data_IF_233706910564
#
_entry.id   IF_233706910564
#
_cell.length_a   1.000
_cell.length_b   1.000
_cell.length_c   1.000
_cell.angle_alpha   90.00
_cell.angle_beta   90.00
_cell.angle_gamma   90.00
#
_symmetry.space_group_name_H-M   'P 1'
#
loop_
_entity.id
_entity.type
_entity.pdbx_description
1 polymer ?
#
# COMPACT_ATOMS: atom_id res chain seq x y z
N UNK A 1 -27.70 23.40 -50.96
CA UNK A 1 -26.82 22.12 -50.55
C UNK A 1 -26.09 22.72 -49.13
N UNK A 2 -26.96 22.24 -47.79
CA UNK A 2 -26.26 22.45 -46.65
C UNK A 2 -26.02 21.53 -45.44
N UNK A 3 -24.40 21.49 -44.94
CA UNK A 3 -24.36 20.32 -44.04
C UNK A 3 -24.25 20.99 -42.92
N UNK A 4 -24.99 21.20 -42.17
CA UNK A 4 -24.88 21.23 -40.83
C UNK A 4 -23.91 20.44 -39.73
N UNK A 5 -22.84 20.96 -38.61
CA UNK A 5 -22.16 20.20 -38.07
C UNK A 5 -23.20 19.32 -36.97
N UNK A 6 -23.24 17.94 -36.72
CA UNK A 6 -23.41 16.76 -35.85
C UNK A 6 -23.16 17.10 -34.76
N UNK A 7 -24.11 17.53 -33.45
CA UNK A 7 -23.65 17.63 -32.01
C UNK A 7 -23.63 16.45 -30.98
N UNK A 8 -22.92 15.68 -30.57
CA UNK A 8 -22.81 14.63 -29.74
C UNK A 8 -23.73 14.60 -28.72
N UNK A 9 -24.68 14.06 -28.26
CA UNK A 9 -25.73 13.43 -27.40
C UNK A 9 -25.01 13.16 -26.33
N UNK A 10 -25.37 14.10 -25.12
CA UNK A 10 -25.20 13.69 -23.54
C UNK A 10 -25.96 12.43 -23.14
N UNK A 11 -25.97 11.31 -22.76
CA UNK A 11 -26.76 10.20 -21.78
C UNK A 11 -26.93 10.98 -20.25
N UNK A 12 -27.84 11.06 -19.58
CA UNK A 12 -28.09 11.36 -18.19
C UNK A 12 -27.47 9.40 -17.24
N UNK A 13 -26.29 9.64 -16.42
CA UNK A 13 -26.47 8.76 -15.74
C UNK A 13 -27.14 8.12 -14.94
N UNK A 14 -27.63 7.25 -14.43
CA UNK A 14 -28.83 6.70 -13.39
C UNK A 14 -28.23 7.08 -12.15
N UNK A 15 -29.05 7.86 -11.57
CA UNK A 15 -29.36 8.10 -10.17
C UNK A 15 -29.56 6.95 -9.10
N UNK A 16 -28.29 6.27 -8.50
CA UNK A 16 -28.57 5.05 -7.54
C UNK A 16 -29.41 5.98 -6.27
N UNK A 17 -30.55 5.68 -5.89
CA UNK A 17 -31.22 6.13 -4.52
C UNK A 17 -31.13 5.27 -3.40
N UNK A 18 -30.32 5.04 -2.32
CA UNK A 18 -30.05 4.20 -0.98
C UNK A 18 -31.49 3.80 -0.04
N UNK A 19 -32.47 3.99 -0.67
CA UNK A 19 -33.18 3.93 0.19
C UNK A 19 -34.70 2.47 0.26
N UNK A 20 -33.68 1.55 0.23
CA UNK A 20 -34.02 0.04 0.44
C UNK A 20 -33.30 -0.67 0.93
N UNK A 21 -32.44 -0.63 1.90
CA UNK A 21 -31.90 -1.74 2.78
C UNK A 21 -32.64 -1.94 4.41
N UNK A 22 -33.05 -3.21 3.85
CA UNK A 22 -33.37 -4.17 5.87
C UNK A 22 -32.89 -3.44 6.40
N UNK A 23 -33.07 -3.60 7.89
CA UNK A 23 -32.12 -3.54 9.21
C UNK A 23 -31.38 -4.51 9.38
N UNK A 24 -30.33 -4.45 9.59
CA UNK A 24 -29.82 -5.57 10.35
C UNK A 24 -30.32 -6.82 11.62
N UNK A 25 -30.09 -7.64 11.52
CA UNK A 25 -30.65 -8.74 12.23
C UNK A 25 -29.99 -8.33 13.58
N UNK A 26 -30.21 -8.20 14.99
CA UNK A 26 -29.53 -8.37 16.24
C UNK A 26 -28.51 -9.43 16.39
N UNK A 27 -27.27 -9.07 16.37
CA UNK A 27 -25.93 -10.14 16.67
C UNK A 27 -26.00 -10.71 17.82
N UNK A 28 -26.13 -11.89 18.69
CA UNK A 28 -25.58 -12.41 19.98
C UNK A 28 -24.40 -12.06 20.30
N UNK A 29 -24.35 -11.40 21.91
CA UNK A 29 -23.07 -10.88 22.36
C UNK A 29 -21.58 -12.11 22.14
N UNK A 30 -20.83 -11.69 21.39
CA UNK A 30 -19.77 -12.30 21.23
C UNK A 30 -18.96 -12.43 22.74
N UNK A 31 -18.83 -13.41 23.70
CA UNK A 31 -17.83 -12.89 24.14
C UNK A 31 -16.29 -12.51 24.01
N UNK A 32 -16.24 -10.71 24.87
CA UNK A 32 -15.26 -9.87 24.46
C UNK A 32 -13.60 -10.84 25.46
N UNK A 33 -13.40 -11.32 24.57
CA UNK A 33 -11.66 -12.00 24.84
C UNK A 33 -10.75 -10.53 25.58
N UNK A 34 -10.37 -10.60 26.98
CA UNK A 34 -9.49 -9.34 27.22
C UNK A 34 -8.41 -8.91 26.20
N UNK A 35 -8.20 -7.75 25.94
CA UNK A 35 -7.59 -7.11 25.23
C UNK A 35 -6.07 -7.41 25.58
N UNK A 36 -5.62 -8.36 24.45
CA UNK A 36 -4.13 -8.89 24.69
C UNK A 36 -3.30 -7.47 25.12
N UNK A 37 -2.04 -7.19 25.60
CA UNK A 37 -1.05 -6.15 26.62
C UNK A 37 -0.78 -6.07 25.24
N UNK A 38 -1.14 -4.78 24.96
CA UNK A 38 -0.12 -3.80 23.80
C UNK A 38 0.82 -4.10 23.45
N UNK A 39 1.48 -4.89 22.83
CA UNK A 39 2.68 -4.79 22.45
C UNK A 39 3.64 -3.42 22.19
N UNK A 40 3.68 -3.03 22.66
CA UNK A 40 4.19 -1.30 21.83
C UNK A 40 4.94 -1.54 21.44
N UNK A 41 5.31 -1.72 19.97
CA UNK A 41 5.34 -1.76 18.62
C UNK A 41 5.45 -0.75 17.76
N UNK A 42 6.56 -0.02 16.58
CA UNK A 42 6.46 0.94 15.95
C UNK A 42 5.89 2.23 16.39
N UNK A 43 6.23 2.18 17.72
CA UNK A 43 5.80 3.62 18.31
C UNK A 43 7.71 3.78 19.56
N UNK A 44 7.47 4.92 19.79
CA UNK A 44 8.68 5.44 20.50
C UNK A 44 8.77 4.85 21.91
N UNK A 45 9.70 4.89 22.49
CA UNK A 45 11.19 4.96 22.00
C UNK A 45 12.01 4.30 21.51
N UNK A 46 11.51 2.93 21.17
CA UNK A 46 12.43 1.48 20.70
C UNK A 46 12.49 1.74 19.32
N UNK A 47 11.07 2.08 18.89
CA UNK A 47 10.94 1.57 17.69
C UNK A 47 10.96 0.32 16.63
N UNK A 48 10.37 -0.77 17.90
CA UNK A 48 10.69 -2.07 17.31
C UNK A 48 9.55 -2.40 16.60
N UNK A 49 10.10 -2.89 15.33
CA UNK A 49 9.04 -3.37 14.09
C UNK A 49 8.24 -4.65 14.97
N UNK A 50 6.57 -4.55 14.55
CA UNK A 50 5.66 -5.61 15.17
C UNK A 50 5.52 -6.69 14.47
N UNK A 51 6.64 -7.22 12.99
CA UNK A 51 6.62 -8.40 12.90
C UNK A 51 7.87 -8.45 12.31
N UNK A 52 8.49 -9.51 12.00
CA UNK A 52 9.30 -9.79 11.41
C UNK A 52 10.03 -9.42 9.83
N UNK A 53 10.82 -9.09 9.06
CA UNK A 53 11.00 -8.58 8.19
C UNK A 53 10.74 -10.07 7.05
N UNK A 54 10.62 -10.95 7.23
CA UNK A 54 9.82 -11.56 6.65
C UNK A 54 8.64 -12.28 6.79
N UNK A 55 8.22 -11.93 7.72
CA UNK A 55 6.56 -11.59 8.02
C UNK A 55 6.24 -10.28 6.97
N UNK A 56 6.28 -8.98 7.03
CA UNK A 56 6.64 -8.23 6.71
C UNK A 56 6.29 -8.47 4.84
N UNK A 57 7.44 -8.70 4.62
CA UNK A 57 7.41 -9.18 2.68
C UNK A 57 6.84 -10.34 2.53
N UNK A 58 6.08 -10.91 2.90
CA UNK A 58 5.77 -12.61 3.29
C UNK A 58 6.04 -12.75 1.88
N UNK A 59 6.91 -13.54 2.11
CA UNK A 59 7.92 -14.86 1.44
C UNK A 59 7.47 -16.16 2.39
N UNK A 60 6.04 -16.53 1.84
CA UNK A 60 5.79 -17.77 2.46
C UNK A 60 6.27 -18.10 0.90
N UNK A 61 7.00 -19.11 0.26
CA UNK A 61 7.81 -19.80 -0.92
C UNK A 61 6.44 -21.01 -1.20
N UNK A 62 5.80 -21.41 -0.37
CA UNK A 62 4.79 -22.55 -0.59
C UNK A 62 3.34 -22.24 -1.47
N UNK A 63 3.15 -20.82 -1.57
CA UNK A 63 1.67 -20.72 -2.44
C UNK A 63 2.50 -19.58 -3.14
N UNK A 64 1.99 -20.04 -4.42
CA UNK A 64 2.41 -19.17 -5.80
C UNK A 64 1.47 -17.46 -5.79
N UNK A 65 0.98 -17.34 -4.67
CA UNK A 65 -0.01 -16.35 -4.82
C UNK A 65 0.48 -15.39 -3.05
N UNK A 66 1.63 -14.88 -2.91
CA UNK A 66 1.59 -14.23 -1.83
C UNK A 66 1.93 -13.13 -1.98
N UNK A 67 0.34 -12.50 -2.29
CA UNK A 67 0.90 -10.96 -1.91
C UNK A 67 0.82 -9.49 -0.48
N UNK A 68 2.21 -9.57 -0.54
CA UNK A 68 2.64 -8.73 0.53
C UNK A 68 1.58 -7.58 0.18
N UNK A 69 1.26 -7.01 1.87
CA UNK A 69 0.25 -5.69 1.72
C UNK A 69 1.07 -4.17 0.78
N UNK A 70 2.03 -4.22 0.93
CA UNK A 70 3.40 -3.47 0.04
C UNK A 70 3.02 -4.12 -1.36
N UNK A 71 3.25 -5.46 -1.94
CA UNK A 71 2.79 -5.17 -3.22
C UNK A 71 1.48 -4.58 -3.86
N UNK A 72 0.50 -4.95 -2.93
CA UNK A 72 -1.03 -4.85 -3.03
C UNK A 72 -1.06 -3.29 -3.07
N UNK A 73 -0.59 -2.41 -2.22
CA UNK A 73 -0.70 -0.97 -2.51
C UNK A 73 0.07 -0.53 -3.55
N UNK A 74 1.18 -0.87 -3.76
CA UNK A 74 2.06 -0.71 -5.12
C UNK A 74 1.22 -0.81 -6.61
N UNK A 75 0.42 -1.80 -6.51
CA UNK A 75 -0.40 -2.27 -7.68
C UNK A 75 -1.39 -1.52 -8.13
N UNK A 76 -1.96 -1.21 -6.45
CA UNK A 76 -3.49 0.09 -6.51
C UNK A 76 -2.86 1.34 -6.81
N UNK A 77 -1.54 1.28 -6.90
CA UNK A 77 -1.02 2.77 -6.77
C UNK A 77 -0.39 2.87 -8.56
N UNK A 78 -0.62 1.61 -9.61
CA UNK A 78 -0.79 1.73 -10.62
C UNK A 78 0.96 1.60 -11.18
N UNK A 79 2.01 1.04 -10.54
CA UNK A 79 3.38 1.34 -10.49
C UNK A 79 3.66 0.13 -11.53
N UNK A 80 4.71 0.50 -12.13
CA UNK A 80 5.33 -0.49 -13.52
C UNK A 80 5.26 -1.41 -12.86
N UNK A 81 5.03 -2.78 -13.87
CA UNK A 81 5.66 -3.73 -13.56
C UNK A 81 6.94 -4.11 -13.01
N UNK A 82 8.15 -3.55 -13.63
CA UNK A 82 9.29 -3.50 -12.89
C UNK A 82 9.35 -2.87 -11.78
N UNK A 83 9.11 -1.95 -11.22
CA UNK A 83 8.53 -1.86 -10.16
C UNK A 83 7.80 -2.38 -9.02
N UNK A 84 6.96 -3.30 -9.62
CA UNK A 84 6.24 -4.03 -8.97
C UNK A 84 7.18 -5.29 -8.05
N UNK A 85 7.92 -5.71 -8.92
CA UNK A 85 9.47 -6.62 -8.82
C UNK A 85 10.36 -6.08 -7.20
N UNK A 86 10.24 -4.37 -7.30
CA UNK A 86 10.88 -4.10 -5.94
C UNK A 86 9.41 -4.01 -4.63
N UNK A 87 8.35 -4.24 -4.80
CA UNK A 87 7.67 -3.71 -3.82
C UNK A 87 7.75 -4.95 -2.42
N UNK A 88 8.60 -4.63 -1.57
CA UNK A 88 9.32 -6.05 -0.98
C UNK A 88 10.15 -5.27 0.05
N UNK A 89 9.82 -5.57 1.36
CA UNK A 89 10.66 -4.89 2.31
C UNK A 89 12.15 -5.16 2.47
N UNK A 90 12.08 -6.87 2.11
CA UNK A 90 13.53 -7.03 1.62
C UNK A 90 14.30 -7.01 0.65
N UNK A 91 14.35 -5.93 0.01
CA UNK A 91 14.65 -5.43 -1.38
C UNK A 91 15.84 -4.83 -1.22
N UNK A 92 17.10 -4.86 -1.84
CA UNK A 92 18.50 -4.79 -1.82
C UNK A 92 18.65 -2.94 -2.79
N UNK A 93 19.73 -2.23 -2.45
CA UNK A 93 20.01 -1.50 -2.99
C UNK A 93 20.65 -1.48 -4.31
N UNK A 94 21.70 -2.99 -4.20
CA UNK A 94 21.91 -3.45 -5.52
C UNK A 94 20.55 -3.92 -6.89
N UNK A 95 19.76 -4.37 -5.81
CA UNK A 95 18.25 -4.59 -7.05
C UNK A 95 17.55 -2.87 -7.46
N UNK A 96 17.93 -2.21 -6.70
CA UNK A 96 17.42 -1.21 -6.87
C UNK A 96 17.78 -0.22 -7.83
N UNK A 97 19.32 -0.46 -7.72
CA UNK A 97 19.82 0.24 -8.47
C UNK A 97 19.79 -0.16 -10.02
N UNK A 98 20.17 -1.64 -9.87
CA UNK A 98 20.07 -2.39 -10.84
C UNK A 98 18.49 -2.32 -11.78
N UNK A 99 17.30 -2.10 -11.01
CA UNK A 99 15.85 -2.02 -11.75
C UNK A 99 16.13 -0.19 -12.39
N UNK A 100 16.60 0.70 -11.92
CA UNK A 100 16.50 1.97 -12.28
C UNK A 100 17.43 2.33 -13.30
N UNK A 101 18.88 1.50 -13.37
CA UNK A 101 19.93 2.26 -14.46
C UNK A 101 19.16 1.09 -15.54
N UNK A 102 18.39 0.47 -15.46
CA UNK A 102 17.86 -0.62 -16.56
C UNK A 102 16.50 0.19 -16.70
N UNK A 103 15.95 1.21 -16.14
CA UNK A 103 14.81 1.81 -16.81
C UNK A 103 13.37 1.00 -16.32
N UNK A 104 13.56 -0.04 -15.84
CA UNK A 104 12.77 -0.85 -15.31
C UNK A 104 12.00 -0.45 -14.17
N UNK A 105 12.44 0.59 -13.12
CA UNK A 105 11.61 1.44 -12.08
C UNK A 105 12.39 2.82 -12.21
N UNK A 106 11.52 3.87 -12.92
CA UNK A 106 11.51 5.16 -12.83
C UNK A 106 10.90 5.90 -11.66
N UNK A 107 12.21 6.90 -11.49
CA UNK A 107 12.16 7.70 -10.27
C UNK A 107 10.82 8.29 -9.55
N UNK A 108 10.28 8.92 -10.72
CA UNK A 108 8.49 8.84 -10.15
C UNK A 108 8.09 7.87 -9.72
N UNK A 109 8.16 6.68 -9.13
CA UNK A 109 7.87 5.64 -9.02
C UNK A 109 8.37 5.49 -7.42
N UNK A 110 9.39 6.09 -7.01
CA UNK A 110 9.74 6.58 -5.64
C UNK A 110 8.85 6.90 -4.35
N UNK A 111 8.12 7.79 -4.77
CA UNK A 111 7.60 8.48 -4.09
C UNK A 111 5.99 7.57 -3.59
N UNK A 112 5.16 7.13 -4.65
CA UNK A 112 4.23 6.09 -4.46
C UNK A 112 5.02 4.47 -3.95
N UNK A 113 5.96 4.30 -3.92
CA UNK A 113 6.58 3.36 -3.26
C UNK A 113 6.80 3.33 -1.43
N UNK A 114 7.22 4.51 -1.34
CA UNK A 114 7.55 5.02 -0.45
C UNK A 114 6.72 5.07 0.56
N UNK A 115 5.21 6.00 0.21
CA UNK A 115 3.98 5.70 0.46
C UNK A 115 3.48 4.30 1.14
N UNK A 116 3.55 3.76 0.26
CA UNK A 116 3.21 2.20 -0.01
C UNK A 116 4.16 1.57 1.56
N UNK A 117 5.13 1.70 1.49
CA UNK A 117 6.17 1.13 2.57
C UNK A 117 6.10 1.91 3.98
N UNK A 118 5.64 3.02 4.00
CA UNK A 118 5.20 3.40 5.29
C UNK A 118 3.80 3.66 5.49
N UNK A 119 2.65 2.31 5.10
CA UNK A 119 1.48 2.67 5.00
C UNK A 119 0.95 4.05 5.57
N UNK A 120 1.16 5.18 4.93
CA UNK A 120 1.15 6.45 4.44
C UNK A 120 0.73 6.81 6.26
N UNK A 121 2.13 6.41 6.84
CA UNK A 121 2.38 7.01 8.58
C UNK A 121 3.29 8.20 8.52
N UNK A 122 3.72 9.02 9.21
CA UNK A 122 4.73 9.66 9.39
C UNK A 122 5.93 8.51 9.93
N UNK A 123 6.96 8.57 9.44
CA UNK A 123 8.19 7.83 10.16
C UNK A 123 9.58 8.37 10.80
N UNK A 124 9.00 9.92 10.87
CA UNK A 124 10.31 10.78 10.50
C UNK A 124 11.24 10.94 11.72
N UNK A 125 10.46 10.43 12.91
CA UNK A 125 10.69 10.25 14.34
C UNK A 125 11.32 9.07 14.76
N UNK A 126 11.11 7.85 14.11
CA UNK A 126 12.04 6.67 14.10
C UNK A 126 13.22 6.67 13.12
N UNK A 127 12.83 7.55 11.84
CA UNK A 127 14.27 7.62 10.80
C UNK A 127 15.11 8.64 11.51
N UNK A 128 15.13 9.57 12.49
CA UNK A 128 16.23 10.33 13.27
C UNK A 128 16.31 9.51 14.12
N UNK A 129 15.63 8.79 14.97
CA UNK A 129 16.61 7.39 16.36
C UNK A 129 16.98 6.74 15.47
N UNK A 130 16.87 6.16 14.26
CA UNK A 130 17.62 5.12 13.51
C UNK A 130 18.74 5.82 12.59
N UNK A 131 19.41 7.49 12.93
CA UNK A 131 19.91 7.73 12.46
C UNK A 131 20.19 7.78 10.54
N UNK A 132 18.63 7.74 10.02
CA UNK A 132 18.89 7.76 8.80
C UNK A 132 18.86 9.14 7.68
N UNK A 133 18.69 10.19 8.60
CA UNK A 133 18.68 11.72 8.13
C UNK A 133 19.94 11.85 7.96
N UNK A 134 21.36 11.25 8.04
CA UNK A 134 22.34 11.64 7.41
C UNK A 134 22.35 10.96 6.12
N UNK A 135 22.46 11.89 5.23
CA UNK A 135 22.87 11.27 3.98
C UNK A 135 24.08 12.98 3.76
N UNK A 136 25.16 13.04 3.81
CA UNK A 136 25.97 14.31 3.47
C UNK A 136 26.00 13.89 2.26
#
# INVERSE_FOLDING_TARGET
MGIRPSAAVISPEPSFTFANRPAPMPQPPVPRLPPAPSQQCGVAPNFRPCVSSQQASHVNRLMQHVVSALLECCRRKNLPPGCLALCRYDITQAEVRSAMDRGLCGIFSVAPYLECASQGKDNTECCRHKGVVAKT
#
